data_IF_738026276611
#
_entry.id   IF_738026276611
#
_cell.length_a   1.000
_cell.length_b   1.000
_cell.length_c   1.000
_cell.angle_alpha   90.00
_cell.angle_beta   90.00
_cell.angle_gamma   90.00
#
_symmetry.space_group_name_H-M   'P 1'
#
loop_
_entity.id
_entity.type
_entity.pdbx_description
1 polymer ?
#
# COMPACT_ATOMS: atom_id res chain seq x y z
N UNK A 1 -18.18 -31.22 -48.60
CA UNK A 1 -18.24 -29.72 -48.19
C UNK A 1 -18.67 -29.26 -47.04
N UNK A 2 -17.48 -29.57 -45.91
CA UNK A 2 -18.13 -28.87 -44.66
C UNK A 2 -17.14 -27.87 -44.07
N UNK A 3 -17.30 -26.61 -43.87
CA UNK A 3 -16.97 -25.65 -43.61
C UNK A 3 -17.17 -24.56 -42.85
N UNK A 4 -18.28 -24.55 -41.54
CA UNK A 4 -19.13 -23.76 -40.75
C UNK A 4 -18.95 -23.93 -39.71
N UNK A 5 -18.28 -24.21 -38.54
CA UNK A 5 -18.81 -24.56 -36.92
C UNK A 5 -16.64 -23.96 -36.72
N UNK A 6 -16.71 -23.43 -35.28
CA UNK A 6 -16.06 -22.74 -34.65
C UNK A 6 -15.47 -21.43 -35.35
N UNK A 7 -16.22 -20.40 -35.35
CA UNK A 7 -15.56 -18.81 -35.10
C UNK A 7 -16.35 -18.31 -34.17
N UNK A 8 -17.61 -18.41 -33.44
CA UNK A 8 -18.40 -18.02 -32.97
C UNK A 8 -18.56 -17.57 -30.90
N UNK A 9 -17.81 -18.80 -30.78
CA UNK A 9 -17.37 -18.90 -29.70
C UNK A 9 -16.34 -18.48 -28.52
N UNK A 10 -15.29 -17.91 -29.63
CA UNK A 10 -14.23 -16.91 -28.84
C UNK A 10 -14.24 -15.46 -29.02
N UNK A 11 -15.94 -15.15 -29.27
CA UNK A 11 -16.16 -13.53 -28.78
C UNK A 11 -16.83 -13.21 -27.69
N UNK A 12 -17.02 -14.33 -27.18
CA UNK A 12 -18.31 -13.79 -25.57
C UNK A 12 -17.59 -13.98 -24.25
N UNK A 13 -16.09 -14.87 -24.67
CA UNK A 13 -15.12 -14.85 -23.44
C UNK A 13 -14.72 -13.71 -23.43
N UNK A 14 -14.77 -12.68 -23.93
CA UNK A 14 -13.88 -11.43 -23.72
C UNK A 14 -14.74 -10.23 -23.26
N UNK A 15 -16.52 -10.79 -23.02
CA UNK A 15 -17.37 -9.81 -22.32
C UNK A 15 -17.43 -10.22 -20.88
N UNK A 16 -16.94 -10.91 -20.25
CA UNK A 16 -16.87 -11.07 -18.62
C UNK A 16 -16.43 -9.97 -18.38
N UNK A 17 -17.43 -9.26 -17.50
CA UNK A 17 -17.26 -8.30 -16.44
C UNK A 17 -15.76 -8.55 -15.50
N UNK A 18 -14.54 -8.46 -16.38
CA UNK A 18 -13.55 -9.14 -14.95
C UNK A 18 -14.24 -7.76 -13.86
N UNK A 19 -14.19 -8.77 -13.40
CA UNK A 19 -14.77 -7.73 -11.77
C UNK A 19 -13.36 -7.32 -11.28
N UNK A 20 -13.56 -5.67 -11.91
CA UNK A 20 -12.04 -5.04 -11.09
C UNK A 20 -12.67 -4.68 -10.06
N UNK A 21 -11.88 -6.02 -8.91
CA UNK A 21 -11.27 -6.06 -8.09
C UNK A 21 -10.24 -5.43 -8.01
N UNK A 22 -10.22 -3.91 -7.81
CA UNK A 22 -9.18 -3.08 -7.56
C UNK A 22 -8.10 -4.19 -6.82
N UNK A 23 -7.13 -4.85 -7.92
CA UNK A 23 -6.30 -5.82 -7.02
C UNK A 23 -5.71 -4.12 -6.79
N UNK A 24 -5.13 -4.24 -5.44
CA UNK A 24 -4.03 -3.29 -4.18
C UNK A 24 -2.74 -3.53 -5.38
N UNK A 25 -2.10 -2.70 -6.45
CA UNK A 25 -1.14 -2.31 -6.82
C UNK A 25 0.11 -2.34 -6.06
N UNK A 26 0.99 -3.28 -5.53
CA UNK A 26 1.51 -2.97 -4.33
C UNK A 26 3.13 -2.81 -5.03
N UNK A 27 3.39 -1.31 -4.59
CA UNK A 27 5.02 -1.09 -4.95
C UNK A 27 5.68 -1.13 -4.07
N UNK A 28 6.86 -2.09 -4.59
CA UNK A 28 8.27 -1.89 -3.36
C UNK A 28 8.70 -0.68 -2.55
N UNK A 29 8.61 -0.71 -1.15
CA UNK A 29 9.33 0.68 -0.51
C UNK A 29 10.73 0.35 -0.12
N UNK A 30 11.02 -0.71 0.34
CA UNK A 30 11.93 -1.24 1.33
C UNK A 30 12.23 -2.75 1.83
N UNK A 31 13.54 -3.11 1.22
CA UNK A 31 13.69 -4.67 1.98
C UNK A 31 15.00 -5.00 2.58
N UNK A 32 15.15 -5.90 3.09
CA UNK A 32 16.07 -6.09 4.22
C UNK A 32 15.69 -8.08 4.26
N UNK A 33 16.72 -8.47 5.30
CA UNK A 33 16.69 -9.64 5.50
C UNK A 33 15.48 -10.41 5.99
N UNK A 34 15.03 -9.38 7.09
CA UNK A 34 14.01 -10.00 7.80
C UNK A 34 12.52 -9.30 7.07
N UNK A 35 12.00 -8.49 6.37
CA UNK A 35 10.94 -8.13 5.93
C UNK A 35 11.00 -7.42 4.35
N UNK A 36 9.58 -7.20 3.40
CA UNK A 36 9.66 -6.25 2.41
C UNK A 36 8.81 -5.52 2.77
N UNK A 37 8.67 -4.33 2.18
CA UNK A 37 7.41 -3.11 2.95
C UNK A 37 7.29 -3.01 1.26
N UNK A 38 5.85 -2.77 1.28
CA UNK A 38 5.14 -2.54 -0.33
C UNK A 38 4.01 -1.35 0.55
N UNK A 39 3.94 -0.91 -0.66
CA UNK A 39 2.34 0.28 -0.67
C UNK A 39 1.96 0.54 -1.58
N UNK A 40 0.35 -0.06 -1.43
CA UNK A 40 -0.83 0.49 -2.30
C UNK A 40 -1.00 1.52 -2.71
N UNK A 41 -0.69 1.67 -4.62
CA UNK A 41 -0.15 2.97 -5.15
C UNK A 41 -1.92 3.57 -5.17
N UNK A 42 -2.68 2.42 -4.81
CA UNK A 42 -4.50 3.22 -5.41
C UNK A 42 -4.53 4.22 -4.00
N UNK A 43 -3.86 3.70 -2.74
CA UNK A 43 -4.27 4.75 -1.77
C UNK A 43 -3.27 6.10 -1.54
N UNK A 44 -3.54 6.51 -0.63
CA UNK A 44 -2.76 8.23 -0.12
C UNK A 44 -3.62 9.49 -0.17
N UNK A 45 -4.28 9.28 0.81
CA UNK A 45 -4.65 10.34 1.09
C UNK A 45 -3.87 11.61 2.01
N UNK A 46 -3.32 12.78 1.14
CA UNK A 46 -2.95 13.39 1.62
C UNK A 46 -3.61 15.04 2.27
N UNK A 47 -3.66 15.42 3.44
CA UNK A 47 -4.79 16.16 3.52
C UNK A 47 -3.89 17.87 4.67
N UNK A 48 -3.13 17.65 3.94
CA UNK A 48 -1.67 19.06 3.69
C UNK A 48 -1.14 18.47 5.47
N UNK A 49 -1.36 17.49 5.91
CA UNK A 49 -0.54 17.19 6.95
C UNK A 49 0.08 16.16 7.69
N UNK A 50 -1.32 14.94 6.78
CA UNK A 50 -1.68 13.41 7.23
C UNK A 50 -1.77 12.66 6.24
N UNK A 51 -0.87 12.02 6.13
CA UNK A 51 -0.82 10.93 4.92
C UNK A 51 -1.33 9.77 5.51
N UNK A 52 -2.81 8.86 4.64
CA UNK A 52 -3.42 7.68 5.21
C UNK A 52 -2.95 6.47 3.73
N UNK A 53 -2.12 5.90 4.08
CA UNK A 53 -2.19 4.83 3.26
C UNK A 53 -1.99 3.24 3.62
N UNK A 54 -2.01 2.38 2.63
CA UNK A 54 -1.99 0.62 2.83
C UNK A 54 -0.89 0.74 2.42
N UNK A 55 -0.31 0.12 3.50
CA UNK A 55 1.29 -0.71 3.41
C UNK A 55 1.04 -2.60 3.74
N UNK A 56 1.80 -3.48 3.02
CA UNK A 56 2.02 -4.54 3.22
C UNK A 56 3.42 -4.94 3.49
N UNK A 57 3.88 -5.59 4.61
CA UNK A 57 4.56 -6.28 5.52
C UNK A 57 5.05 -7.43 4.96
N UNK A 58 5.70 -8.20 4.32
CA UNK A 58 6.39 -9.42 3.91
C UNK A 58 7.39 -10.19 4.71
N UNK A 59 7.12 -10.59 5.91
CA UNK A 59 8.54 -10.95 6.82
C UNK A 59 9.32 -12.57 6.06
N UNK A 60 10.72 -12.59 6.59
CA UNK A 60 11.12 -13.80 5.66
C UNK A 60 10.79 -14.81 6.04
N UNK A 61 9.60 -15.57 6.84
CA UNK A 61 9.31 -16.71 6.94
C UNK A 61 7.52 -16.78 6.45
N UNK A 62 7.29 -15.76 5.66
CA UNK A 62 6.14 -15.60 4.43
C UNK A 62 5.16 -15.17 5.38
N UNK A 63 5.28 -15.39 6.50
CA UNK A 63 4.18 -14.34 7.62
C UNK A 63 3.47 -13.00 6.64
N UNK A 64 2.72 -12.42 6.61
CA UNK A 64 2.75 -11.03 6.32
C UNK A 64 1.32 -9.72 6.92
N UNK A 65 1.48 -8.87 6.91
CA UNK A 65 0.85 -7.84 7.78
C UNK A 65 0.04 -6.92 6.60
N UNK A 66 -1.00 -6.53 6.50
CA UNK A 66 -2.09 -5.36 5.81
C UNK A 66 -2.14 -4.55 6.85
N UNK A 67 -1.69 -3.08 6.42
CA UNK A 67 -1.67 -2.08 7.56
C UNK A 67 -2.01 -0.72 6.92
N UNK A 68 -3.39 -0.03 7.41
CA UNK A 68 -3.71 0.79 7.38
C UNK A 68 -2.99 1.89 8.43
N UNK A 69 -1.97 2.70 7.47
CA UNK A 69 -1.09 3.73 8.31
C UNK A 69 -1.47 5.15 8.08
N UNK A 70 -1.35 5.67 9.42
CA UNK A 70 -1.63 7.55 9.35
C UNK A 70 0.01 7.60 9.83
N UNK A 71 0.04 8.86 8.99
CA UNK A 71 1.07 9.69 9.14
C UNK A 71 1.36 10.84 9.08
N UNK A 72 1.81 11.56 10.17
CA UNK A 72 1.54 12.84 10.17
C UNK A 72 2.87 13.60 10.52
N UNK A 73 3.03 14.67 9.70
CA UNK A 73 4.24 15.43 9.50
C UNK A 73 4.41 16.33 10.10
N UNK A 74 4.33 16.91 11.27
CA UNK A 74 4.60 18.20 12.03
C UNK A 74 5.65 19.11 11.83
N UNK A 75 6.89 18.24 11.37
CA UNK A 75 7.88 19.20 10.95
C UNK A 75 8.97 17.79 10.42
N UNK A 76 10.12 18.65 9.98
CA UNK A 76 10.67 17.68 9.58
C UNK A 76 11.61 16.46 10.70
N UNK A 77 11.87 16.76 11.35
CA UNK A 77 12.19 16.59 12.89
C UNK A 77 10.85 15.81 13.55
N UNK A 78 9.61 15.96 13.56
CA UNK A 78 8.61 15.64 13.71
C UNK A 78 7.54 14.65 13.53
N UNK A 79 7.92 13.46 13.03
CA UNK A 79 7.35 12.24 12.30
C UNK A 79 6.53 11.35 13.00
N UNK A 80 5.16 10.92 13.37
CA UNK A 80 4.49 10.47 13.72
C UNK A 80 3.76 9.36 13.26
N UNK A 81 3.90 8.37 13.05
CA UNK A 81 2.75 7.18 12.81
C UNK A 81 1.62 6.52 13.91
N UNK A 82 0.80 6.00 13.04
CA UNK A 82 0.07 5.37 14.40
C UNK A 82 -0.84 4.03 12.76
N UNK A 83 -0.99 3.07 13.32
CA UNK A 83 -0.92 2.24 12.96
C UNK A 83 -2.68 1.98 13.33
N UNK A 84 -3.38 2.61 12.23
CA UNK A 84 -5.04 2.59 12.12
C UNK A 84 -5.28 1.10 12.47
N UNK A 85 -4.60 0.15 11.85
CA UNK A 85 -5.55 -1.52 11.75
C UNK A 85 -4.04 -2.13 11.13
N UNK A 86 -3.79 -3.18 11.69
CA UNK A 86 -3.14 -4.42 10.99
C UNK A 86 -3.46 -5.09 11.29
N UNK A 87 -4.04 -6.03 10.05
CA UNK A 87 -4.10 -7.44 9.89
C UNK A 87 -3.21 -8.45 9.64
N UNK A 88 -2.96 -9.24 10.29
CA UNK A 88 -1.71 -10.17 10.32
C UNK A 88 -2.07 -11.60 9.36
N UNK A 89 -1.78 -11.97 8.67
CA UNK A 89 -1.52 -13.36 8.43
C UNK A 89 -0.75 -13.98 8.12
N UNK A 90 -0.94 -15.63 8.43
CA UNK A 90 0.35 -16.61 8.11
C UNK A 90 0.53 -16.54 7.00
N UNK A 91 1.70 -17.52 6.72
CA UNK A 91 2.16 -17.51 5.07
C UNK A 91 1.53 -18.40 4.36
N UNK A 92 0.36 -19.27 4.58
CA UNK A 92 -0.46 -19.70 4.05
C UNK A 92 -1.76 -18.71 3.89
N UNK A 93 -1.75 -17.18 4.08
CA UNK A 93 -3.28 -16.51 4.20
C UNK A 93 -3.62 -16.59 5.29
N UNK A 94 -3.69 -17.52 5.82
CA UNK A 94 -4.87 -17.11 7.17
C UNK A 94 -4.81 -16.73 7.93
N UNK A 95 -6.14 -15.85 7.85
CA UNK A 95 -6.09 -15.03 9.05
C UNK A 95 -5.92 -15.18 10.75
N UNK A 96 -4.67 -14.10 11.18
CA UNK A 96 -4.00 -14.84 12.73
C UNK A 96 -4.94 -13.45 13.75
N UNK A 97 -4.65 -11.97 13.42
CA UNK A 97 -5.22 -11.35 14.49
C UNK A 97 -5.30 -10.02 13.72
N UNK A 98 -6.10 -9.17 14.27
CA UNK A 98 -5.58 -7.63 13.81
C UNK A 98 -5.49 -6.96 15.13
N UNK A 99 -4.56 -5.77 15.27
CA UNK A 99 -4.62 -4.81 16.01
C UNK A 99 -4.33 -3.36 15.40
N UNK A 100 -4.05 -2.14 16.32
CA UNK A 100 -4.18 -0.92 16.02
C UNK A 100 -3.25 -0.31 17.65
N UNK A 101 -2.63 0.63 16.41
CA UNK A 101 -1.93 1.85 17.74
C UNK A 101 -3.16 2.76 18.71
N UNK A 102 -2.81 2.53 19.85
CA UNK A 102 -3.90 3.82 20.36
C UNK A 102 -3.77 4.94 20.00
N UNK A 103 -2.26 5.28 20.28
CA UNK A 103 -1.70 6.72 20.30
C UNK A 103 -0.43 7.17 18.66
N UNK A 104 -0.38 7.91 18.23
CA UNK A 104 0.39 8.81 17.68
C UNK A 104 1.76 7.98 18.37
N UNK A 105 2.86 7.30 17.84
CA UNK A 105 4.42 7.41 17.73
C UNK A 105 5.47 8.33 17.06
N UNK A 106 5.93 8.67 18.11
CA UNK A 106 7.42 9.39 17.14
C UNK A 106 8.02 8.59 16.74
N UNK A 107 8.25 9.23 15.48
CA UNK A 107 9.37 8.44 14.38
C UNK A 107 10.87 8.97 15.39
N UNK A 108 12.03 7.71 15.36
CA UNK A 108 12.81 8.43 15.78
C UNK A 108 13.93 8.50 14.34
N UNK A 109 14.97 9.35 14.67
CA UNK A 109 15.48 9.46 13.97
C UNK A 109 16.20 8.39 13.33
N UNK A 110 16.73 8.08 12.22
CA UNK A 110 17.91 7.66 11.19
C UNK A 110 17.14 5.71 11.57
N UNK A 111 16.32 5.22 11.70
CA UNK A 111 15.40 4.17 11.46
C UNK A 111 15.04 4.12 10.31
N UNK A 112 14.37 2.36 10.42
CA UNK A 112 13.59 2.39 9.18
C UNK A 112 12.48 2.95 9.33
N UNK A 113 11.72 2.96 10.06
CA UNK A 113 10.16 3.76 10.06
C UNK A 113 10.47 5.29 9.54
N UNK A 114 11.42 6.19 9.93
CA UNK A 114 11.83 7.35 9.41
C UNK A 114 12.42 7.41 8.01
N UNK A 115 12.99 6.05 7.34
CA UNK A 115 13.04 6.11 5.83
C UNK A 115 11.70 5.67 5.09
N UNK A 116 11.10 4.98 5.97
CA UNK A 116 9.65 4.63 5.06
C UNK A 116 8.70 5.43 5.29
N UNK A 117 8.45 6.63 6.30
CA UNK A 117 8.02 7.53 6.53
C UNK A 117 8.22 8.80 5.24
N UNK A 118 9.18 9.30 4.94
CA UNK A 118 9.87 10.24 4.15
C UNK A 118 9.43 9.39 2.59
N UNK A 119 10.16 8.09 2.27
CA UNK A 119 9.73 7.61 1.41
C UNK A 119 8.53 7.92 0.50
N UNK A 120 7.23 7.30 1.27
CA UNK A 120 5.67 7.77 1.30
C UNK A 120 5.51 8.88 1.35
N UNK A 121 6.01 9.93 1.54
CA UNK A 121 6.13 11.44 1.57
C UNK A 121 6.33 11.77 0.49
N UNK A 122 7.90 11.54 -0.15
CA UNK A 122 8.19 11.74 -1.09
C UNK A 122 6.82 10.92 -2.56
N UNK A 123 6.81 9.66 -2.20
CA UNK A 123 5.63 9.24 -3.37
C UNK A 123 4.69 9.81 -3.55
N UNK A 124 3.76 10.20 -2.36
CA UNK A 124 2.38 10.96 -2.33
C UNK A 124 2.28 12.02 -2.35
N UNK A 125 3.51 13.10 -2.12
CA UNK A 125 3.89 14.31 -2.27
C UNK A 125 4.24 14.64 -3.16
N UNK A 126 5.06 14.31 -4.20
CA UNK A 126 5.94 14.45 -5.52
C UNK A 126 5.09 14.32 -6.66
N UNK A 127 4.51 12.95 -6.20
CA UNK A 127 3.33 12.37 -7.27
C UNK A 127 2.27 13.05 -7.71
N UNK A 128 1.43 13.42 -6.83
CA UNK A 128 0.26 14.58 -6.52
C UNK A 128 0.17 15.85 -6.80
N UNK A 129 1.47 16.41 -6.30
CA UNK A 129 1.35 17.86 -6.92
C UNK A 129 1.78 18.15 -8.69
N UNK A 130 2.39 16.72 -8.57
CA UNK A 130 2.70 17.15 -10.34
C UNK A 130 1.13 16.50 -11.00
N UNK A 131 0.71 15.41 -10.93
CA UNK A 131 -0.38 15.27 -11.55
C UNK A 131 -1.50 16.38 -11.41
N UNK A 132 -1.50 17.62 -10.52
CA UNK A 132 -2.77 18.33 -10.04
C UNK A 132 -2.00 19.74 -10.03
N UNK A 133 -1.28 20.04 -10.85
CA UNK A 133 -0.54 21.36 -11.42
C UNK A 133 -1.20 22.52 -10.14
N UNK A 134 -0.54 21.95 -8.69
CA UNK A 134 -0.80 22.89 -7.79
C UNK A 134 0.54 24.05 -7.70
N UNK A 135 0.93 25.28 -7.37
CA UNK A 135 1.96 25.88 -7.69
C UNK A 135 2.47 25.77 -6.17
N UNK A 136 4.08 26.02 -6.08
CA UNK A 136 4.69 25.59 -4.91
C UNK A 136 4.56 26.96 -3.82
#
# INVERSE_FOLDING_TARGET
MKKVFVVVTLLFSLFLPLSHCSAADWCPLFSNEYSKFYVDRNTGKWDKKELRVKLKNVKADGDYELINLAVWYGSVDSIFLKNEAVAVYDKNGRYVKTTSDKDWQLVKPNTVGQFIALTLFHIYQEGFKKANNIPW
#
